data_IF_852040054284
#
_entry.id   IF_852040054284
#
_cell.length_a   1.000
_cell.length_b   1.000
_cell.length_c   1.000
_cell.angle_alpha   90.00
_cell.angle_beta   90.00
_cell.angle_gamma   90.00
#
_symmetry.space_group_name_H-M   'P 1'
#
loop_
_entity.id
_entity.type
_entity.pdbx_description
1 polymer ?
#
# COMPACT_ATOMS: atom_id res chain seq x y z
N UNK A 1 -3.42 -11.47 -12.86
CA UNK A 1 -4.37 -10.85 -13.87
C UNK A 1 -4.02 -10.83 -15.17
N UNK A 2 -4.84 -10.43 -16.36
CA UNK A 2 -4.30 -10.32 -17.69
C UNK A 2 -3.30 -9.09 -17.40
N UNK A 3 -2.50 -8.97 -18.62
CA UNK A 3 -1.56 -8.91 -18.67
C UNK A 3 -1.85 -7.06 -19.49
N UNK A 4 -2.79 -7.12 -20.46
CA UNK A 4 -3.08 -5.86 -20.89
C UNK A 4 -4.89 -5.72 -20.84
N UNK A 5 -5.33 -4.73 -20.88
CA UNK A 5 -6.46 -4.31 -20.75
C UNK A 5 -6.89 -2.75 -21.68
N UNK A 6 -8.09 -2.72 -22.23
CA UNK A 6 -8.68 -1.37 -22.71
C UNK A 6 -8.99 -0.72 -21.97
N UNK A 7 -9.09 0.75 -22.08
CA UNK A 7 -9.68 1.39 -20.92
C UNK A 7 -11.11 1.02 -20.84
N UNK A 8 -11.61 1.16 -19.38
CA UNK A 8 -13.03 1.27 -19.06
C UNK A 8 -13.61 -0.59 -19.56
N UNK A 9 -12.98 -0.93 -19.27
CA UNK A 9 -12.83 -2.51 -19.47
C UNK A 9 -12.91 -3.67 -18.08
N UNK A 10 -13.91 -4.15 -17.97
CA UNK A 10 -13.97 -5.39 -16.40
C UNK A 10 -12.38 -6.08 -16.85
N UNK A 11 -12.02 -6.19 -15.35
CA UNK A 11 -10.87 -7.05 -15.37
C UNK A 11 -10.95 -8.34 -14.21
N UNK A 12 -10.70 -9.25 -14.53
CA UNK A 12 -11.19 -10.35 -13.35
C UNK A 12 -9.55 -10.61 -12.69
N UNK A 13 -8.98 -10.08 -11.32
CA UNK A 13 -8.69 -10.41 -11.08
C UNK A 13 -8.46 -11.46 -9.59
N UNK A 14 -7.15 -12.52 -10.04
CA UNK A 14 -7.24 -13.78 -9.11
C UNK A 14 -6.92 -13.89 -7.99
N UNK A 15 -7.32 -13.84 -6.47
CA UNK A 15 -6.57 -13.29 -5.60
C UNK A 15 -6.22 -14.81 -4.88
N UNK A 16 -5.20 -15.49 -4.78
CA UNK A 16 -4.95 -16.43 -3.85
C UNK A 16 -4.30 -16.24 -2.41
N UNK A 17 -4.72 -16.90 -1.26
CA UNK A 17 -4.40 -16.65 0.39
C UNK A 17 -5.04 -17.84 0.34
N UNK A 18 -4.40 -18.09 1.88
CA UNK A 18 -5.01 -19.01 2.95
C UNK A 18 -6.39 -18.94 3.44
N UNK A 19 -7.22 -19.82 3.61
CA UNK A 19 -8.47 -19.90 3.77
C UNK A 19 -8.98 -18.80 5.19
N UNK A 20 -10.09 -17.87 5.28
CA UNK A 20 -10.33 -17.18 6.39
C UNK A 20 -9.33 -16.15 6.81
N UNK A 21 -8.61 -15.72 5.63
CA UNK A 21 -7.22 -14.40 5.58
C UNK A 21 -8.31 -12.98 5.61
N UNK A 22 -8.12 -12.43 6.36
CA UNK A 22 -7.94 -11.15 5.59
C UNK A 22 -7.50 -10.87 4.53
N UNK A 23 -7.70 -9.72 3.70
CA UNK A 23 -6.82 -9.72 2.13
C UNK A 23 -7.13 -7.90 2.09
N UNK A 24 -5.82 -7.11 2.04
CA UNK A 24 -6.09 -6.20 1.40
C UNK A 24 -5.18 -6.01 0.24
N UNK A 25 -5.90 -5.45 -0.54
CA UNK A 25 -5.57 -5.14 -2.13
C UNK A 25 -5.10 -3.28 -2.78
N UNK A 26 -4.03 -3.00 -3.29
CA UNK A 26 -3.85 -1.65 -3.81
C UNK A 26 -3.51 -1.87 -5.03
N UNK A 27 -3.70 -1.10 -5.83
CA UNK A 27 -4.02 -0.84 -7.39
C UNK A 27 -3.81 0.43 -7.40
N UNK A 28 -2.35 0.61 -7.77
CA UNK A 28 -1.93 2.23 -8.58
C UNK A 28 -1.42 2.63 -9.54
N UNK A 29 -1.13 3.53 -10.00
CA UNK A 29 -0.90 4.00 -11.55
C UNK A 29 0.87 4.28 -11.41
N UNK A 30 1.76 3.21 -12.52
CA UNK A 30 3.11 3.08 -12.13
C UNK A 30 3.40 4.93 -12.31
N UNK A 31 2.76 5.46 -12.93
CA UNK A 31 3.57 7.27 -13.48
C UNK A 31 3.60 7.85 -11.77
N UNK A 32 2.71 7.17 -10.70
CA UNK A 32 2.92 7.85 -8.90
C UNK A 32 4.00 7.12 -8.74
N UNK A 33 4.35 5.79 -8.94
CA UNK A 33 5.10 4.56 -8.00
C UNK A 33 6.79 5.41 -8.68
N UNK A 34 6.49 6.10 -9.70
CA UNK A 34 7.66 6.56 -10.50
C UNK A 34 7.90 7.78 -9.84
N UNK A 35 7.53 8.62 -9.01
CA UNK A 35 7.22 10.68 -8.63
C UNK A 35 7.87 9.94 -6.89
N UNK A 36 7.58 8.76 -6.42
CA UNK A 36 8.15 8.71 -4.46
C UNK A 36 7.91 7.07 -4.55
N UNK A 37 8.76 6.72 -4.51
CA UNK A 37 8.84 5.10 -4.34
C UNK A 37 9.26 5.24 -2.44
N UNK A 38 9.27 3.84 -2.09
CA UNK A 38 8.99 3.29 -0.39
C UNK A 38 7.64 3.52 0.20
N UNK A 39 6.57 3.99 -0.30
CA UNK A 39 5.26 3.72 0.20
C UNK A 39 4.69 2.38 0.13
N UNK A 40 4.99 1.40 -0.55
CA UNK A 40 4.44 -0.22 -0.23
C UNK A 40 5.42 -0.97 0.91
N UNK A 41 4.51 -1.83 1.43
CA UNK A 41 5.21 -3.15 2.25
C UNK A 41 5.78 -4.22 1.72
N UNK A 42 7.27 -3.70 1.79
CA UNK A 42 7.83 -4.48 1.38
C UNK A 42 8.24 -5.24 2.52
N UNK A 43 8.95 -7.19 2.04
CA UNK A 43 9.10 -8.45 3.25
C UNK A 43 10.11 -7.51 4.10
N UNK A 44 11.11 -7.24 3.75
CA UNK A 44 12.13 -6.69 4.53
C UNK A 44 12.16 -5.46 5.44
N UNK A 45 10.95 -4.98 5.12
CA UNK A 45 10.49 -3.87 6.00
C UNK A 45 9.86 -4.68 7.18
N UNK A 46 9.02 -5.86 6.67
CA UNK A 46 8.45 -6.18 8.05
C UNK A 46 9.46 -7.11 8.76
N UNK A 47 10.39 -8.18 7.93
CA UNK A 47 11.11 -8.96 9.21
C UNK A 47 12.28 -8.02 9.59
N UNK A 48 12.82 -7.00 8.77
CA UNK A 48 13.69 -5.98 10.10
C UNK A 48 12.61 -5.31 11.25
N UNK A 49 11.28 -5.01 11.01
CA UNK A 49 10.77 -4.61 12.17
C UNK A 49 10.69 -5.70 13.19
N UNK A 50 10.56 -6.99 12.57
CA UNK A 50 10.22 -8.21 13.54
C UNK A 50 11.21 -8.54 14.68
N UNK A 51 12.57 -8.14 13.49
CA UNK A 51 13.78 -8.62 14.40
C UNK A 51 14.38 -7.83 15.51
N UNK A 52 13.19 -6.62 15.54
CA UNK A 52 13.82 -5.61 16.73
C UNK A 52 13.12 -5.91 18.11
N UNK A 53 11.91 -6.74 17.92
CA UNK A 53 11.72 -7.68 19.20
C UNK A 53 12.21 -9.56 19.37
N UNK A 54 13.69 -9.07 18.56
CA UNK A 54 14.27 -10.59 18.87
C UNK A 54 14.72 -10.03 20.79
N UNK A 55 14.89 -10.70 21.56
CA UNK A 55 15.17 -11.13 22.91
C UNK A 55 16.41 -11.24 23.02
N UNK A 56 17.10 -10.80 23.90
CA UNK A 56 18.40 -11.25 24.18
C UNK A 56 18.88 -10.92 25.90
N UNK A 57 19.70 -11.93 26.45
CA UNK A 57 19.52 -11.63 27.90
C UNK A 57 20.66 -10.87 28.17
N UNK A 58 20.68 -9.27 29.03
CA UNK A 58 21.57 -8.49 29.19
C UNK A 58 22.87 -9.25 29.40
N UNK A 59 24.01 -8.11 29.50
CA UNK A 59 25.24 -8.87 29.30
C UNK A 59 25.48 -9.04 31.06
N UNK A 60 25.96 -9.81 31.42
CA UNK A 60 26.21 -10.66 32.75
C UNK A 60 27.92 -10.32 33.15
N UNK A 61 28.01 -9.96 34.33
CA UNK A 61 29.16 -9.71 34.82
C UNK A 61 29.59 -11.22 35.30
N UNK A 62 30.39 -12.04 34.56
CA UNK A 62 31.48 -13.17 35.19
C UNK A 62 32.66 -13.40 33.71
N UNK A 63 33.16 -14.23 34.06
CA UNK A 63 34.13 -15.20 33.20
C UNK A 63 33.30 -16.21 32.50
N UNK A 64 33.38 -15.82 31.75
CA UNK A 64 32.92 -17.10 30.48
C UNK A 64 30.55 -17.07 29.74
N UNK A 65 30.61 -17.74 28.49
CA UNK A 65 29.40 -17.89 28.22
C UNK A 65 28.35 -18.20 29.22
N UNK A 66 27.32 -17.50 29.40
CA UNK A 66 26.26 -17.52 30.38
C UNK A 66 24.89 -18.39 29.34
N UNK A 67 24.37 -19.32 30.04
CA UNK A 67 23.08 -20.21 29.43
C UNK A 67 22.09 -19.00 29.13
N UNK A 68 21.69 -18.87 28.08
CA UNK A 68 20.60 -17.64 26.86
C UNK A 68 21.35 -16.34 26.29
N UNK A 69 22.48 -16.79 26.79
CA UNK A 69 23.12 -15.21 26.47
C UNK A 69 22.73 -14.78 24.89
N UNK A 70 22.53 -15.83 23.92
CA UNK A 70 22.16 -15.77 22.57
C UNK A 70 20.35 -16.13 22.18
N UNK A 71 20.08 -16.82 23.22
CA UNK A 71 18.36 -17.07 23.22
C UNK A 71 17.60 -16.34 23.56
N UNK A 72 17.92 -15.21 24.65
CA UNK A 72 17.12 -14.54 25.27
C UNK A 72 16.06 -15.32 26.11
N UNK A 73 16.91 -16.49 26.95
CA UNK A 73 16.23 -17.19 27.41
C UNK A 73 16.99 -17.45 29.55
N UNK A 74 16.02 -16.69 30.10
CA UNK A 74 16.52 -16.87 31.53
C UNK A 74 16.27 -17.78 32.23
N UNK A 75 17.77 -18.31 32.38
CA UNK A 75 17.55 -20.08 33.33
C UNK A 75 17.56 -19.51 35.07
N UNK A 76 16.74 -20.74 35.02
CA UNK A 76 16.67 -20.82 36.74
C UNK A 76 17.04 -21.88 37.13
N UNK A 77 17.91 -21.57 38.04
CA UNK A 77 19.04 -22.82 39.15
C UNK A 77 18.60 -22.84 40.19
N UNK A 78 19.15 -23.39 40.91
CA UNK A 78 19.56 -23.39 42.59
C UNK A 78 20.93 -23.16 43.04
N UNK A 79 21.69 -23.53 41.63
CA UNK A 79 23.36 -22.73 41.63
C UNK A 79 23.45 -21.39 42.15
N UNK A 80 24.25 -20.54 42.67
CA UNK A 80 24.43 -19.42 42.93
C UNK A 80 25.10 -18.87 41.89
N UNK A 81 24.41 -18.34 40.86
CA UNK A 81 24.91 -17.91 39.82
C UNK A 81 24.39 -16.16 39.56
N UNK A 82 25.83 -15.58 39.93
CA UNK A 82 25.23 -13.66 40.02
C UNK A 82 24.55 -13.25 39.06
N UNK A 83 23.37 -12.90 39.21
CA UNK A 83 22.72 -12.64 38.02
C UNK A 83 22.69 -10.45 39.04
N UNK A 84 23.28 -9.60 37.98
CA UNK A 84 22.96 -8.59 37.75
C UNK A 84 21.14 -8.19 37.34
N UNK A 85 20.46 -7.92 38.50
CA UNK A 85 18.83 -7.30 38.09
C UNK A 85 18.70 -5.72 37.67
N UNK A 86 20.28 -5.48 37.03
CA UNK A 86 19.90 -4.12 36.51
C UNK A 86 19.95 -3.66 34.98
N UNK A 87 18.34 -3.88 34.99
CA UNK A 87 17.97 -3.51 33.53
C UNK A 87 18.74 -2.12 33.02
N UNK A 88 19.29 -2.28 31.68
CA UNK A 88 19.54 -0.94 31.16
C UNK A 88 18.52 0.04 30.89
N UNK A 89 18.19 1.23 31.60
CA UNK A 89 17.02 1.96 31.08
C UNK A 89 17.20 2.26 29.55
N UNK A 90 16.57 1.27 28.80
CA UNK A 90 15.92 1.85 27.46
C UNK A 90 15.28 3.45 27.56
N UNK A 91 16.25 4.46 27.68
CA UNK A 91 16.04 5.82 27.21
C UNK A 91 14.94 6.33 25.94
N UNK A 92 13.57 6.01 26.40
CA UNK A 92 12.53 7.25 25.30
C UNK A 92 12.94 8.47 25.22
N UNK A 93 13.43 8.32 23.94
CA UNK A 93 13.51 9.99 23.37
C UNK A 93 12.26 9.96 22.67
N UNK A 94 10.87 11.11 23.01
CA UNK A 94 10.24 11.70 22.71
C UNK A 94 10.34 12.63 21.71
N UNK A 95 9.04 13.16 21.53
CA UNK A 95 8.83 14.05 20.11
C UNK A 95 8.84 15.01 19.36
N UNK A 96 8.77 15.25 18.24
CA UNK A 96 8.90 16.60 17.73
C UNK A 96 7.79 16.85 16.61
N UNK A 97 6.39 17.04 16.62
CA UNK A 97 5.52 18.14 16.24
C UNK A 97 6.06 19.09 15.37
N UNK A 98 5.88 19.82 14.44
CA UNK A 98 6.51 20.70 13.61
C UNK A 98 4.66 21.45 13.50
N UNK A 99 4.66 22.72 14.07
CA UNK A 99 3.56 23.30 14.21
C UNK A 99 4.06 24.72 13.19
N UNK A 100 3.05 25.60 12.45
CA UNK A 100 2.58 26.36 11.53
C UNK A 100 1.06 26.85 11.06
N UNK A 101 0.85 27.77 12.28
CA UNK A 101 -0.05 28.73 12.06
C UNK A 101 0.28 29.90 11.38
N UNK A 102 -0.66 30.58 10.79
CA UNK A 102 -1.39 31.56 10.83
C UNK A 102 -2.33 31.86 9.22
N UNK A 103 -3.53 31.36 9.08
CA UNK A 103 -4.48 32.66 8.53
C UNK A 103 -4.23 33.98 8.03
N UNK A 104 -5.43 34.60 7.15
CA UNK A 104 -6.58 35.06 6.71
C UNK A 104 -6.98 34.67 5.16
N UNK A 105 -8.09 34.67 4.95
CA UNK A 105 -8.95 35.43 3.83
C UNK A 105 -9.04 35.87 2.39
N UNK A 106 -10.51 35.66 1.98
CA UNK A 106 -11.39 36.52 1.40
C UNK A 106 -10.99 36.34 -0.30
N UNK A 107 -12.18 35.27 -1.35
CA UNK A 107 -12.32 35.56 -2.51
C UNK A 107 -13.77 36.27 -2.32
N UNK A 108 -13.31 36.66 -3.44
CA UNK A 108 -15.10 37.95 -3.97
C UNK A 108 -15.77 36.86 -5.89
N UNK A 109 -16.83 37.33 -5.51
CA UNK A 109 -17.60 36.53 -6.55
C UNK A 109 -17.29 36.59 -7.87
N UNK A 110 -17.33 35.50 -9.09
CA UNK A 110 -17.89 35.19 -10.41
C UNK A 110 -18.48 36.17 -10.96
N UNK A 111 -18.14 36.86 -12.18
CA UNK A 111 -19.17 36.89 -13.41
C UNK A 111 -20.04 36.01 -14.22
N UNK A 112 -20.75 35.98 -14.83
CA UNK A 112 -21.20 35.14 -15.55
C UNK A 112 -21.35 35.54 -17.10
N UNK A 113 -21.37 34.34 -18.21
CA UNK A 113 -22.08 34.18 -19.68
C UNK A 113 -21.20 35.36 -20.22
N UNK A 114 -21.43 34.67 -21.88
CA UNK A 114 -21.57 34.59 -23.04
C UNK A 114 -20.48 33.55 -24.24
N UNK A 115 -21.42 32.38 -24.48
CA UNK A 115 -21.85 31.83 -25.95
C UNK A 115 -20.93 31.53 -26.87
N UNK A 116 -20.97 30.55 -27.35
CA UNK A 116 -20.32 30.06 -28.64
C UNK A 116 -21.46 29.31 -29.12
N UNK A 117 -21.42 29.40 -31.05
CA UNK A 117 -23.11 29.32 -31.73
C UNK A 117 -23.15 27.66 -31.45
N UNK A 118 -23.80 27.08 -32.62
CA UNK A 118 -24.44 26.10 -32.45
C UNK A 118 -23.67 24.87 -33.61
N UNK A 119 -22.77 24.66 -33.67
CA UNK A 119 -22.32 23.56 -34.25
C UNK A 119 -23.62 22.79 -34.58
N UNK A 120 -23.60 22.35 -36.26
CA UNK A 120 -25.14 21.26 -36.17
C UNK A 120 -24.26 19.82 -36.48
N UNK A 121 -25.47 19.13 -36.54
CA UNK A 121 -25.43 18.07 -35.94
C UNK A 121 -24.61 17.11 -37.55
N UNK A 122 -24.00 15.80 -36.81
CA UNK A 122 -23.92 14.49 -37.39
C UNK A 122 -24.25 13.75 -35.78
N UNK A 123 -24.86 12.66 -36.61
CA UNK A 123 -25.37 11.48 -35.22
C UNK A 123 -24.19 10.73 -35.54
N UNK A 124 -23.08 10.76 -34.70
CA UNK A 124 -22.39 9.86 -34.75
C UNK A 124 -22.67 9.42 -33.24
N UNK A 125 -22.08 7.84 -33.50
CA UNK A 125 -22.54 6.93 -32.26
C UNK A 125 -21.85 7.69 -31.16
N UNK A 126 -22.51 8.16 -30.14
CA UNK A 126 -21.88 8.97 -28.95
C UNK A 126 -20.51 7.85 -28.32
N UNK A 127 -18.97 8.96 -28.82
CA UNK A 127 -17.84 9.06 -28.40
C UNK A 127 -17.73 9.09 -27.14
N UNK A 128 -17.64 7.93 -26.55
CA UNK A 128 -17.15 7.59 -25.04
C UNK A 128 -16.16 8.50 -24.63
N UNK A 129 -16.41 9.52 -24.18
CA UNK A 129 -15.08 10.88 -23.23
C UNK A 129 -14.81 9.61 -22.26
N UNK A 130 -13.50 9.59 -22.41
CA UNK A 130 -12.95 9.19 -20.95
C UNK A 130 -13.30 10.35 -20.05
N UNK A 131 -13.51 9.91 -18.81
CA UNK A 131 -13.47 10.62 -17.52
C UNK A 131 -13.18 10.03 -16.22
N UNK A 132 -12.79 8.99 -16.13
CA UNK A 132 -11.90 8.43 -14.65
C UNK A 132 -10.47 8.41 -15.27
N UNK A 133 -9.94 9.32 -14.81
CA UNK A 133 -8.48 9.59 -14.50
C UNK A 133 -7.81 9.38 -12.84
N UNK A 134 -8.07 8.34 -12.12
CA UNK A 134 -7.47 7.86 -11.26
C UNK A 134 -6.26 7.88 -10.74
N UNK A 135 -5.76 8.23 -9.92
CA UNK A 135 -3.88 7.79 -9.28
C UNK A 135 -4.06 6.63 -8.90
N UNK A 136 -5.21 6.02 -7.76
CA UNK A 136 -5.70 4.74 -6.75
C UNK A 136 -6.98 4.19 -7.43
N UNK A 137 -6.19 2.77 -8.07
CA UNK A 137 -7.61 2.41 -8.56
C UNK A 137 -8.65 1.13 -7.61
N UNK A 138 -7.29 0.75 -7.17
CA UNK A 138 -8.09 -0.30 -6.12
C UNK A 138 -7.36 0.12 -4.62
N UNK A 139 -8.53 0.01 -3.77
CA UNK A 139 -8.02 0.65 -2.24
C UNK A 139 -8.79 -0.25 -1.32
N UNK A 140 -8.90 -1.68 -1.26
CA UNK A 140 -10.10 -2.24 -0.72
C UNK A 140 -9.86 -3.52 -0.12
N UNK A 141 -10.45 -3.98 0.99
CA UNK A 141 -9.92 -4.89 1.98
C UNK A 141 -11.31 -6.11 2.04
N UNK A 142 -10.80 -7.41 2.13
CA UNK A 142 -11.71 -8.31 2.09
C UNK A 142 -11.57 -8.67 3.17
N UNK A 143 -12.58 -9.25 3.83
CA UNK A 143 -12.48 -9.61 5.29
C UNK A 143 -12.68 -11.53 5.75
N UNK A 144 -12.73 -12.02 6.59
CA UNK A 144 -13.02 -13.17 6.43
C UNK A 144 -14.17 -13.99 6.73
N UNK A 145 -14.32 -14.35 5.16
CA UNK A 145 -15.08 -15.24 4.25
C UNK A 145 -15.24 -15.27 3.06
N UNK A 146 -13.61 -15.67 2.93
CA UNK A 146 -13.10 -16.92 1.55
C UNK A 146 -13.00 -17.74 2.27
N UNK A 147 -14.20 -18.55 1.94
CA UNK A 147 -14.25 -20.20 2.49
C UNK A 147 -13.23 -20.87 1.92
N UNK A 148 -12.77 -20.50 0.08
CA UNK A 148 -11.80 -21.27 -0.66
C UNK A 148 -10.80 -20.55 -0.43
N UNK A 149 -9.47 -21.21 -1.09
CA UNK A 149 -7.96 -20.89 -0.96
C UNK A 149 -7.17 -20.00 -2.32
N UNK A 150 -8.72 -19.58 -3.00
CA UNK A 150 -8.87 -18.57 -4.04
C UNK A 150 -10.38 -18.04 -4.32
N UNK A 151 -9.95 -16.69 -4.56
CA UNK A 151 -11.07 -15.96 -4.90
C UNK A 151 -10.97 -14.75 -6.12
N UNK A 152 -12.09 -14.72 -7.15
CA UNK A 152 -11.75 -13.88 -8.21
C UNK A 152 -12.40 -12.31 -7.91
N UNK A 153 -11.56 -11.09 -8.05
CA UNK A 153 -12.44 -10.05 -7.91
C UNK A 153 -12.91 -9.67 -9.39
N UNK A 154 -13.88 -9.12 -9.55
CA UNK A 154 -13.89 -8.16 -10.61
C UNK A 154 -13.96 -7.21 -11.04
N UNK A 155 -13.28 -5.89 -11.19
CA UNK A 155 -13.30 -4.28 -11.26
C UNK A 155 -13.42 -4.18 -12.96
N UNK A 156 -14.05 -3.01 -12.48
CA UNK A 156 -13.26 -2.18 -13.94
C UNK A 156 -11.98 -1.38 -13.96
N UNK A 157 -11.55 -0.85 -14.80
CA UNK A 157 -10.23 -0.71 -14.82
C UNK A 157 -10.67 1.11 -15.44
N UNK A 158 -9.45 1.88 -14.90
CA UNK A 158 -9.80 3.58 -15.00
C UNK A 158 -9.67 3.75 -16.53
N UNK A 159 -9.90 4.63 -16.89
CA UNK A 159 -9.92 4.99 -18.20
C UNK A 159 -8.23 5.41 -18.53
N UNK A 160 -7.73 5.44 -17.63
CA UNK A 160 -6.38 6.13 -17.83
C UNK A 160 -5.27 5.36 -18.57
N UNK A 161 -4.84 5.95 -19.58
CA UNK A 161 -3.53 5.17 -20.48
C UNK A 161 -2.57 4.68 -19.64
N UNK A 162 -2.37 3.78 -18.87
CA UNK A 162 -1.04 3.44 -18.24
C UNK A 162 -0.89 2.40 -17.78
N UNK A 163 0.33 2.04 -17.35
CA UNK A 163 0.38 0.68 -16.47
C UNK A 163 -0.13 1.06 -14.65
N UNK A 164 -1.14 0.08 -14.52
CA UNK A 164 -1.49 -0.14 -12.89
C UNK A 164 -0.58 -1.47 -12.69
N UNK A 165 -0.14 -1.29 -10.99
CA UNK A 165 0.51 -2.14 -10.45
C UNK A 165 -0.39 -2.47 -9.10
N UNK A 166 -0.77 -4.21 -9.09
CA UNK A 166 -1.32 -4.04 -8.58
C UNK A 166 -0.82 -5.28 -7.21
N UNK A 167 -0.58 -4.62 -5.98
CA UNK A 167 -0.20 -5.12 -4.88
C UNK A 167 -0.92 -5.52 -3.71
N UNK A 168 -0.80 -6.37 -2.42
CA UNK A 168 -1.49 -6.62 -1.54
C UNK A 168 -0.61 -7.75 -0.64
N UNK A 169 -1.69 -7.45 0.48
CA UNK A 169 -1.10 -8.32 1.86
C UNK A 169 -2.54 -9.11 2.68
N UNK A 170 -2.40 -10.23 3.31
CA UNK A 170 -3.15 -11.23 3.81
C UNK A 170 -2.44 -11.59 5.55
N UNK A 171 -3.23 -11.24 6.08
CA UNK A 171 -3.77 -12.02 7.77
C UNK A 171 -4.37 -12.88 8.08
N UNK A 172 -3.78 -14.22 8.06
CA UNK A 172 -4.03 -15.23 9.11
C UNK A 172 -4.09 -15.53 10.47
N UNK A 173 -4.99 -16.02 11.04
CA UNK A 173 -4.40 -16.43 12.53
C UNK A 173 -3.12 -17.48 12.80
N UNK A 174 -2.71 -18.17 11.64
CA UNK A 174 -2.01 -19.57 11.98
C UNK A 174 -1.24 -19.10 11.06
N UNK A 175 -0.92 -19.34 9.73
CA UNK A 175 0.11 -18.55 9.08
C UNK A 175 0.86 -17.14 8.71
N UNK A 176 -0.15 -16.18 10.32
CA UNK A 176 0.54 -14.25 10.14
C UNK A 176 0.40 -13.92 8.85
N UNK A 177 1.49 -13.09 8.54
CA UNK A 177 1.28 -11.83 7.49
C UNK A 177 1.82 -12.33 6.25
N UNK A 178 1.41 -12.17 5.08
CA UNK A 178 1.58 -12.11 3.58
C UNK A 178 1.48 -11.33 3.09
N UNK A 179 3.07 -10.81 2.53
CA UNK A 179 2.67 -10.02 1.11
C UNK A 179 3.07 -10.95 -0.32
N UNK A 180 2.09 -10.30 -1.31
CA UNK A 180 2.19 -10.42 -2.95
C UNK A 180 3.56 -10.77 -3.33
N UNK A 181 3.94 -11.55 -3.32
CA UNK A 181 5.37 -12.14 -3.68
C UNK A 181 5.65 -11.39 -5.48
N UNK A 182 5.28 -11.30 -6.13
CA UNK A 182 4.93 -10.64 -7.80
C UNK A 182 4.06 -9.82 -8.01
N UNK A 183 4.66 -8.36 -7.45
CA UNK A 183 3.11 -7.25 -8.10
C UNK A 183 2.59 -7.60 -9.24
N UNK A 184 1.36 -7.31 -9.57
CA UNK A 184 0.15 -7.64 -10.69
C UNK A 184 0.24 -6.78 -11.10
N UNK A 185 1.21 -6.78 -12.61
CA UNK A 185 1.27 -5.18 -13.49
C UNK A 185 0.41 -5.35 -14.87
N UNK A 186 -0.82 -4.84 -15.09
CA UNK A 186 -1.70 -4.12 -16.25
C UNK A 186 -1.85 -3.18 -16.79
N UNK A 187 -1.61 -3.69 -18.29
CA UNK A 187 -0.92 -2.39 -18.99
C UNK A 187 -2.32 -2.11 -19.62
N UNK A 188 -2.70 -0.93 -19.88
CA UNK A 188 -4.11 -0.26 -20.39
C UNK A 188 -3.31 0.75 -21.22
N UNK A 189 -3.92 0.15 -22.66
CA UNK A 189 -3.51 0.61 -24.08
C UNK A 189 -4.59 0.46 -24.77
N UNK A 190 -4.44 1.75 -25.73
CA UNK A 190 -5.17 1.95 -26.99
C UNK A 190 -4.65 2.50 -27.90
N UNK A 191 -5.01 1.80 -29.62
CA UNK A 191 -3.96 2.38 -30.46
C UNK A 191 -4.10 3.76 -31.02
N UNK A 192 -5.21 4.19 -30.61
CA UNK A 192 -5.63 5.95 -31.18
C UNK A 192 -5.73 6.40 -29.93
N UNK A 193 -5.34 7.67 -29.31
CA UNK A 193 -6.20 8.75 -28.16
C UNK A 193 -5.06 9.86 -28.42
N UNK A 194 -6.18 10.93 -27.45
CA UNK A 194 -5.90 11.95 -27.25
C UNK A 194 -4.88 11.85 -26.01
N UNK A 195 -3.96 12.76 -25.63
CA UNK A 195 -3.23 13.26 -24.27
C UNK A 195 -2.82 14.68 -24.16
N UNK A 196 -3.67 15.19 -23.21
CA UNK A 196 -3.85 16.36 -22.26
C UNK A 196 -2.37 16.78 -21.66
N UNK A 197 -1.43 17.51 -21.71
CA UNK A 197 -0.32 18.12 -20.91
C UNK A 197 -1.30 19.39 -19.99
N UNK A 198 -1.75 19.42 -19.31
CA UNK A 198 -2.61 20.48 -18.50
C UNK A 198 -1.72 21.35 -17.57
N UNK A 199 -1.72 22.44 -17.19
CA UNK A 199 -0.52 22.92 -16.14
C UNK A 199 -1.79 22.57 -14.56
N UNK A 200 -0.88 22.49 -13.44
CA UNK A 200 -1.42 22.46 -12.00
C UNK A 200 -2.62 23.12 -12.05
N UNK A 201 -2.63 24.37 -12.46
CA UNK A 201 -3.16 25.78 -12.26
C UNK A 201 -3.09 26.76 -13.34
N UNK A 202 -4.02 27.53 -13.67
CA UNK A 202 -4.16 28.64 -14.55
C UNK A 202 -4.73 29.94 -14.22
#
# INVERSE_FOLDING_TARGET
>A
APTNAKPSEEVKLRIKTDADSFVGLLGVDQSVLLLKSGNDLTQDDIFNSLNTYQTSTPWMNGYGRYPGQTSGLVTLTNANYPYNTEFPDYVEDDPEIYAFENNLDALPPMPAIANFPPDTGNTVQPVEIRKNFADVWIWQSIGRSVGEEEFTLTKKIPDTITSWVVTGFSLNPTSGTALTKNPSKIRVFQPFFVSTNLPYSV
#
